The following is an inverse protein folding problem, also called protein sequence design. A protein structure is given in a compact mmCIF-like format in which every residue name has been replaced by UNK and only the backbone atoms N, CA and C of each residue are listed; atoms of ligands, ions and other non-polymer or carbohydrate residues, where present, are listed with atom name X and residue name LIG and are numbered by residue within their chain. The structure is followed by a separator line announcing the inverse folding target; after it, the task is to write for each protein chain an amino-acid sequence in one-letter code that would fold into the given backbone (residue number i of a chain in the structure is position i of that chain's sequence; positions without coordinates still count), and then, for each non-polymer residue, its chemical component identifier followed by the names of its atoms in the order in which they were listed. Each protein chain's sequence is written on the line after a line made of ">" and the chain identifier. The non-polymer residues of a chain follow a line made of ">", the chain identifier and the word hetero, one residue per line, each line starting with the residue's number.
data_IF_194306052648
#
_entry.id   IF_194306052648
#
_cell.length_a   1.000
_cell.length_b   1.000
_cell.length_c   1.000
_cell.angle_alpha   90.00
_cell.angle_beta   90.00
_cell.angle_gamma   90.00
#
_symmetry.space_group_name_H-M   'P 1'
#
loop_
_entity.id
_entity.type
_entity.pdbx_description
1 polymer ?
#
# COMPACT_ATOMS: atom_id res chain seq x y z
N UNK A 1 18.52 -17.99 -23.33
CA UNK A 1 18.75 -17.83 -21.92
C UNK A 1 18.57 -16.05 -21.76
N UNK A 2 17.55 -16.36 -21.32
CA UNK A 2 17.23 -14.55 -20.66
C UNK A 2 17.72 -14.07 -19.27
N UNK A 3 18.59 -13.03 -19.29
CA UNK A 3 18.93 -12.75 -18.53
C UNK A 3 17.82 -11.85 -17.37
N UNK A 4 17.38 -12.56 -16.14
CA UNK A 4 16.75 -11.41 -14.92
C UNK A 4 17.55 -10.10 -14.74
N UNK A 5 17.36 -8.99 -15.91
CA UNK A 5 17.60 -8.12 -15.06
C UNK A 5 16.45 -7.66 -14.12
N UNK A 6 16.84 -7.31 -12.91
CA UNK A 6 16.06 -6.81 -12.00
C UNK A 6 16.15 -5.06 -11.94
N UNK A 7 15.21 -4.25 -12.66
CA UNK A 7 15.47 -3.09 -12.25
C UNK A 7 14.81 -2.44 -10.91
N UNK A 8 16.13 -2.18 -9.99
CA UNK A 8 15.40 -1.46 -8.51
C UNK A 8 15.54 -0.06 -9.35
N UNK A 9 14.32 0.21 -8.63
CA UNK A 9 14.20 2.03 -9.08
C UNK A 9 14.14 2.17 -7.40
N UNK A 10 15.53 3.08 -7.36
CA UNK A 10 15.69 3.48 -5.98
C UNK A 10 16.33 5.26 -6.03
N UNK A 11 15.45 6.20 -5.05
CA UNK A 11 16.38 7.37 -4.88
C UNK A 11 18.19 7.28 -4.55
N UNK A 12 19.03 7.47 -5.34
CA UNK A 12 20.52 7.31 -5.49
C UNK A 12 21.00 8.89 -5.85
N UNK A 13 20.31 9.65 -5.31
CA UNK A 13 20.74 11.21 -5.45
C UNK A 13 21.71 11.52 -6.68
N UNK A 14 22.80 11.89 -6.39
CA UNK A 14 23.35 12.93 -8.03
C UNK A 14 24.61 12.32 -8.31
N UNK A 15 24.77 12.63 -10.03
CA UNK A 15 26.38 12.01 -9.87
C UNK A 15 27.21 12.53 -8.89
N UNK A 16 28.42 11.75 -8.56
CA UNK A 16 29.34 12.01 -7.81
C UNK A 16 30.75 12.02 -8.93
N UNK A 17 32.15 12.39 -8.37
CA UNK A 17 33.05 12.09 -8.73
C UNK A 17 33.83 11.10 -9.68
N UNK A 18 34.68 10.90 -10.62
CA UNK A 18 35.40 10.00 -11.21
C UNK A 18 35.79 9.36 -10.33
N UNK A 19 36.28 8.21 -9.99
CA UNK A 19 37.33 7.68 -9.25
C UNK A 19 37.32 6.41 -10.16
N UNK A 20 38.69 5.99 -10.07
CA UNK A 20 39.32 5.31 -10.98
C UNK A 20 38.56 4.64 -12.30
N UNK A 21 37.85 5.90 -13.17
CA UNK A 21 37.21 5.81 -14.47
C UNK A 21 35.95 5.02 -14.29
N UNK A 22 35.12 5.25 -12.69
CA UNK A 22 34.23 4.87 -13.03
C UNK A 22 32.93 5.87 -12.06
N UNK A 23 31.90 6.42 -12.57
CA UNK A 23 31.03 7.15 -12.48
C UNK A 23 30.89 6.67 -10.88
N UNK A 24 30.78 8.14 -9.70
CA UNK A 24 30.30 7.67 -8.89
C UNK A 24 28.82 7.87 -8.40
N UNK A 25 28.08 7.89 -7.12
CA UNK A 25 27.39 8.56 -6.89
C UNK A 25 27.39 8.92 -5.67
N UNK A 26 26.96 10.21 -5.25
CA UNK A 26 26.96 11.10 -4.22
C UNK A 26 26.17 10.34 -2.99
N UNK A 27 26.49 9.72 -2.29
CA UNK A 27 26.09 9.39 -0.85
C UNK A 27 25.09 10.17 0.16
N UNK A 28 24.03 9.95 0.66
CA UNK A 28 23.66 11.19 1.46
C UNK A 28 24.58 12.12 2.14
N UNK A 29 25.32 11.42 2.72
CA UNK A 29 26.27 11.85 3.66
C UNK A 29 27.43 12.61 3.07
N UNK A 30 27.93 12.94 1.64
CA UNK A 30 29.15 13.31 0.84
C UNK A 30 28.77 15.00 0.65
N UNK A 31 27.44 15.47 1.00
CA UNK A 31 27.44 16.89 1.12
C UNK A 31 26.00 17.49 0.86
N UNK A 32 25.69 18.48 0.76
CA UNK A 32 24.50 19.01 0.12
C UNK A 32 24.06 18.55 -1.26
N UNK A 33 23.16 17.83 -1.59
CA UNK A 33 22.54 17.31 -2.56
C UNK A 33 22.06 18.50 -4.00
N UNK A 34 22.49 18.26 -4.65
CA UNK A 34 22.21 19.45 -5.63
C UNK A 34 20.44 19.31 -6.02
N UNK A 35 19.74 20.50 -6.45
CA UNK A 35 18.20 21.28 -5.96
C UNK A 35 17.95 20.51 -7.32
N UNK A 36 18.42 19.69 -8.59
CA UNK A 36 18.11 18.87 -9.38
C UNK A 36 17.21 17.40 -8.84
N UNK A 37 18.40 16.69 -8.04
CA UNK A 37 17.60 15.87 -7.51
C UNK A 37 16.90 15.85 -6.22
N UNK A 38 15.89 17.51 -5.66
CA UNK A 38 15.40 17.74 -4.69
C UNK A 38 14.42 18.41 -5.48
N UNK A 39 13.81 18.10 -6.37
CA UNK A 39 12.52 18.92 -6.96
C UNK A 39 11.33 19.26 -5.80
N UNK A 40 11.01 20.18 -5.92
CA UNK A 40 9.68 20.34 -5.27
C UNK A 40 8.85 20.46 -6.54
N UNK A 41 7.80 19.76 -6.24
CA UNK A 41 6.61 19.45 -7.00
C UNK A 41 5.40 20.24 -6.59
N UNK A 42 5.55 20.76 -5.61
CA UNK A 42 4.17 21.83 -5.36
C UNK A 42 3.57 21.11 -3.77
N UNK A 43 2.72 21.96 -3.08
CA UNK A 43 1.73 21.49 -1.86
C UNK A 43 0.80 20.07 -2.28
N UNK A 44 0.54 19.82 -1.77
CA UNK A 44 -0.60 18.33 -1.29
C UNK A 44 -1.63 18.97 -2.20
N UNK A 45 -2.16 17.79 -2.98
CA UNK A 45 -3.41 18.01 -4.03
C UNK A 45 -4.37 18.08 -3.27
N UNK A 46 -5.46 19.11 -3.73
CA UNK A 46 -6.39 19.48 -2.79
C UNK A 46 -8.03 18.60 -4.04
N UNK A 47 -7.34 17.99 -4.91
CA UNK A 47 -8.86 17.51 -5.95
C UNK A 47 -8.02 16.44 -6.57
N UNK A 48 -8.83 15.05 -7.38
CA UNK A 48 -8.57 14.50 -8.13
C UNK A 48 -8.94 14.70 -9.66
N UNK A 49 -8.34 14.28 -10.21
CA UNK A 49 -7.02 13.36 -9.98
C UNK A 49 -5.97 14.49 -9.93
N UNK A 50 -4.93 14.10 -9.57
CA UNK A 50 -3.88 14.71 -8.48
C UNK A 50 -2.58 15.37 -9.87
N UNK A 51 -1.68 15.92 -10.22
CA UNK A 51 -0.74 16.07 -10.51
C UNK A 51 0.26 15.23 -9.34
N UNK A 52 1.72 15.48 -9.97
CA UNK A 52 2.84 15.38 -9.40
C UNK A 52 2.75 16.46 -7.96
N UNK A 53 3.43 15.87 -6.85
CA UNK A 53 3.10 16.55 -5.99
C UNK A 53 4.44 16.42 -4.80
N UNK A 54 4.51 17.52 -3.95
CA UNK A 54 5.40 17.16 -2.58
C UNK A 54 7.01 17.54 -3.10
N UNK A 55 7.75 17.31 -2.13
CA UNK A 55 9.34 17.69 -2.24
C UNK A 55 10.04 16.13 -2.23
N UNK A 56 10.88 15.75 -3.01
CA UNK A 56 11.47 14.83 -3.40
C UNK A 56 12.76 15.01 -2.30
N UNK A 57 13.06 13.43 -1.41
CA UNK A 57 13.68 13.51 -0.65
C UNK A 57 15.27 12.28 -1.00
N UNK A 58 16.32 12.62 -0.79
CA UNK A 58 17.23 11.50 -0.84
C UNK A 58 17.66 11.21 1.35
N UNK A 59 16.94 10.00 1.05
CA UNK A 59 17.72 9.27 2.37
C UNK A 59 17.94 8.52 2.33
N UNK A 60 17.86 7.52 1.73
CA UNK A 60 18.81 6.08 1.96
C UNK A 60 20.11 6.36 1.68
N UNK A 61 21.28 5.58 2.53
CA UNK A 61 22.42 5.26 2.34
C UNK A 61 22.52 3.57 1.54
N UNK A 62 23.48 3.78 0.62
CA UNK A 62 23.65 3.04 -0.72
C UNK A 62 24.03 1.51 0.12
N UNK A 63 24.96 1.55 1.33
CA UNK A 63 25.33 0.62 2.14
C UNK A 63 24.11 -0.19 3.00
N UNK A 64 23.61 0.82 3.31
CA UNK A 64 22.23 0.47 4.38
C UNK A 64 20.93 -0.35 3.24
N UNK A 65 21.00 -0.13 1.64
CA UNK A 65 20.67 -0.72 0.72
C UNK A 65 20.78 -2.08 0.61
N UNK A 66 22.46 -2.11 0.35
CA UNK A 66 23.36 -3.21 0.26
C UNK A 66 23.09 -4.40 1.41
N UNK A 67 22.79 -3.99 2.28
CA UNK A 67 22.90 -4.78 3.57
C UNK A 67 21.32 -5.08 3.48
N UNK A 68 20.54 -4.10 3.14
CA UNK A 68 19.06 -5.57 3.12
C UNK A 68 18.65 -6.30 2.14
N UNK A 69 19.75 -5.81 1.20
CA UNK A 69 19.68 -6.71 0.09
C UNK A 69 20.35 -8.35 0.31
N UNK A 70 21.67 -7.90 1.11
CA UNK A 70 22.25 -9.07 1.44
C UNK A 70 22.07 -9.60 2.56
N UNK A 71 21.30 -9.25 3.77
CA UNK A 71 21.06 -9.72 4.65
C UNK A 71 19.28 -10.90 4.73
N UNK A 72 18.63 -9.92 3.71
CA UNK A 72 17.53 -10.60 3.60
C UNK A 72 17.14 -11.70 2.67
N UNK A 73 18.62 -12.64 1.85
CA UNK A 73 18.18 -13.50 1.06
C UNK A 73 17.60 -13.55 0.01
N UNK A 74 16.94 -12.84 -0.57
CA UNK A 74 15.83 -12.16 -1.33
C UNK A 74 16.83 -10.84 -2.14
N UNK A 75 16.59 -10.81 -3.66
CA UNK A 75 16.74 -10.08 -4.55
C UNK A 75 15.14 -9.33 -4.93
N UNK A 76 14.40 -9.70 -3.80
CA UNK A 76 12.83 -8.97 -3.87
C UNK A 76 12.93 -8.28 -2.65
N UNK A 77 12.76 -6.59 -2.91
CA UNK A 77 11.94 -6.26 -1.55
C UNK A 77 10.82 -5.78 -2.07
N UNK A 78 9.88 -6.45 -1.79
CA UNK A 78 8.48 -6.25 -2.24
C UNK A 78 7.78 -6.92 -0.47
N UNK A 79 7.36 -5.93 0.42
CA UNK A 79 6.60 -6.42 1.38
C UNK A 79 4.87 -5.74 0.69
N UNK A 80 4.56 -6.37 -0.53
CA UNK A 80 3.45 -5.66 -0.71
C UNK A 80 2.25 -6.14 -0.58
N UNK A 81 1.84 -5.30 0.12
CA UNK A 81 0.37 -5.30 0.64
C UNK A 81 -0.79 -4.25 -0.28
N UNK A 82 -1.47 -4.92 -0.72
CA UNK A 82 -2.35 -4.77 -1.93
C UNK A 82 -2.93 -3.31 -1.26
N UNK A 83 -2.70 -2.03 -1.90
CA UNK A 83 -3.74 -0.70 -1.44
C UNK A 83 -4.87 -0.93 -1.41
N UNK A 84 -5.39 -1.77 -2.67
CA UNK A 84 -6.47 -2.38 -3.19
C UNK A 84 -7.40 -2.81 -2.01
N UNK A 85 -6.84 -3.23 -0.82
CA UNK A 85 -7.34 -3.93 0.09
C UNK A 85 -7.25 -5.86 0.02
N UNK A 86 -7.33 -6.02 1.37
CA UNK A 86 -7.16 -7.45 1.80
C UNK A 86 -8.35 -7.86 1.42
N UNK A 87 -9.44 -7.62 0.91
CA UNK A 87 -10.49 -8.76 0.46
C UNK A 87 -10.66 -8.84 -0.74
N UNK A 88 -11.06 -9.65 -1.15
CA UNK A 88 -11.74 -9.79 -2.96
C UNK A 88 -12.10 -8.84 -3.50
N UNK A 89 -11.78 -8.09 -4.51
CA UNK A 89 -12.46 -6.83 -5.32
C UNK A 89 -13.42 -7.93 -6.23
N UNK A 90 -14.72 -7.64 -5.64
CA UNK A 90 -15.90 -8.37 -6.07
C UNK A 90 -16.09 -6.83 -7.02
N UNK A 91 -16.46 -7.27 -8.42
CA UNK A 91 -17.39 -6.31 -9.16
C UNK A 91 -18.64 -7.17 -9.33
N UNK A 92 -19.69 -6.11 -8.70
CA UNK A 92 -20.88 -6.21 -8.38
C UNK A 92 -21.57 -7.09 -9.93
N UNK A 93 -22.27 -8.05 -10.04
CA UNK A 93 -22.83 -8.72 -11.24
C UNK A 93 -23.85 -7.83 -11.27
N UNK A 94 -24.19 -7.66 -13.32
CA UNK A 94 -25.58 -7.49 -13.44
C UNK A 94 -26.02 -8.72 -14.30
N UNK A 95 -27.38 -9.57 -14.37
CA UNK A 95 -28.19 -10.13 -14.42
C UNK A 95 -29.07 -9.45 -15.60
N UNK A 96 -29.03 -10.34 -17.04
CA UNK A 96 -29.77 -9.79 -18.08
C UNK A 96 -31.60 -9.83 -18.03
N UNK A 97 -31.80 -10.72 -17.11
CA UNK A 97 -33.43 -11.18 -16.46
C UNK A 97 -33.24 -12.03 -15.46
N UNK A 98 -34.06 -11.66 -14.07
CA UNK A 98 -33.80 -12.48 -13.09
C UNK A 98 -34.40 -13.94 -13.43
N UNK A 99 -35.55 -14.21 -14.26
CA UNK A 99 -36.24 -15.13 -14.54
C UNK A 99 -35.29 -16.23 -15.32
N UNK A 100 -33.91 -16.06 -15.85
CA UNK A 100 -33.28 -17.18 -16.39
C UNK A 100 -32.75 -15.88 -17.87
N UNK A 101 -31.53 -15.46 -17.53
CA UNK A 101 -30.86 -14.75 -18.64
C UNK A 101 -29.10 -15.19 -18.82
N UNK A 102 -28.37 -14.22 -18.81
CA UNK A 102 -27.11 -13.73 -18.85
C UNK A 102 -26.16 -12.70 -18.05
N UNK A 103 -25.31 -13.15 -17.74
CA UNK A 103 -24.83 -12.03 -16.77
C UNK A 103 -23.63 -11.00 -18.34
N UNK A 104 -24.09 -9.87 -18.17
CA UNK A 104 -23.79 -8.76 -18.63
C UNK A 104 -22.63 -7.70 -17.77
N UNK A 105 -22.76 -7.35 -16.78
CA UNK A 105 -21.32 -7.45 -16.02
C UNK A 105 -20.92 -7.96 -14.89
N UNK A 106 -20.04 -8.39 -14.33
CA UNK A 106 -19.23 -9.47 -13.33
C UNK A 106 -18.88 -10.76 -14.00
N UNK A 107 -19.49 -11.84 -14.37
CA UNK A 107 -18.94 -12.93 -14.66
C UNK A 107 -19.94 -13.29 -16.38
N UNK A 108 -19.46 -11.63 -17.20
CA UNK A 108 -19.88 -11.93 -18.55
C UNK A 108 -20.17 -13.35 -18.68
N UNK A 109 -21.14 -13.06 -19.75
CA UNK A 109 -21.67 -14.78 -20.97
C UNK A 109 -22.06 -16.17 -19.99
N UNK A 110 -21.70 -15.60 -18.63
CA UNK A 110 -22.82 -16.92 -17.71
C UNK A 110 -24.09 -16.94 -17.69
N UNK A 111 -24.64 -17.88 -17.42
CA UNK A 111 -26.54 -17.83 -17.06
C UNK A 111 -26.68 -17.13 -15.85
N UNK A 112 -27.64 -16.52 -15.50
CA UNK A 112 -28.30 -16.34 -14.25
C UNK A 112 -29.57 -16.19 -14.27
N UNK A 113 -29.80 -15.98 -12.50
CA UNK A 113 -31.41 -16.20 -12.73
C UNK A 113 -32.00 -17.81 -12.77
N UNK A 114 -33.37 -17.50 -12.53
CA UNK A 114 -34.26 -18.72 -12.29
C UNK A 114 -36.04 -18.51 -12.20
N UNK A 115 -36.23 -19.41 -12.50
CA UNK A 115 -37.51 -19.40 -12.27
C UNK A 115 -38.40 -19.28 -10.32
N UNK A 116 -38.90 -17.72 -10.11
CA UNK A 116 -39.15 -17.00 -9.06
C UNK A 116 -37.62 -16.51 -7.86
N UNK A 117 -36.97 -16.36 -8.63
CA UNK A 117 -35.65 -15.44 -8.46
C UNK A 117 -35.96 -14.10 -8.45
N UNK A 118 -35.78 -12.99 -7.64
CA UNK A 118 -35.18 -11.70 -7.77
C UNK A 118 -34.18 -11.09 -8.57
N UNK A 119 -34.35 -9.77 -8.77
CA UNK A 119 -33.35 -9.07 -9.36
C UNK A 119 -31.90 -9.53 -8.80
N UNK A 120 -31.99 -9.11 -7.68
CA UNK A 120 -30.52 -8.58 -6.82
C UNK A 120 -30.52 -10.26 -6.50
N UNK A 121 -31.04 -11.02 -6.78
CA UNK A 121 -30.52 -12.41 -6.39
C UNK A 121 -29.84 -13.02 -7.76
N UNK A 122 -30.07 -12.58 -8.71
CA UNK A 122 -29.96 -13.20 -9.90
C UNK A 122 -28.32 -12.26 -10.42
N UNK A 123 -28.27 -10.77 -10.31
CA UNK A 123 -27.56 -9.99 -9.91
C UNK A 123 -26.21 -10.56 -9.45
N UNK A 124 -26.70 -10.87 -8.08
CA UNK A 124 -25.83 -11.60 -7.04
C UNK A 124 -24.64 -13.29 -7.83
N UNK A 125 -25.70 -13.19 -8.04
CA UNK A 125 -24.83 -14.96 -9.03
C UNK A 125 -24.25 -14.43 -10.10
N UNK A 126 -24.07 -13.42 -10.51
CA UNK A 126 -23.36 -12.46 -11.87
C UNK A 126 -21.90 -11.78 -11.03
N UNK A 127 -22.02 -11.94 -9.84
CA UNK A 127 -20.74 -10.92 -9.29
C UNK A 127 -19.54 -11.84 -9.24
N UNK A 128 -18.41 -11.08 -9.70
CA UNK A 128 -17.02 -11.93 -9.86
C UNK A 128 -16.30 -11.04 -8.68
N UNK A 129 -15.62 -12.42 -8.28
CA UNK A 129 -14.43 -11.83 -7.59
C UNK A 129 -13.36 -11.42 -8.32
N UNK A 130 -12.64 -10.54 -8.58
CA UNK A 130 -11.71 -10.07 -9.26
C UNK A 130 -10.19 -9.59 -8.39
N UNK A 131 -9.93 -10.60 -7.71
CA UNK A 131 -8.62 -10.56 -7.41
C UNK A 131 -7.55 -11.77 -7.50
N UNK A 132 -6.35 -11.66 -7.68
CA UNK A 132 -5.09 -12.84 -7.63
C UNK A 132 -5.67 -13.43 -6.24
N UNK A 133 -6.46 -14.97 -6.90
CA UNK A 133 -6.30 -16.09 -5.86
C UNK A 133 -5.33 -16.25 -4.97
N UNK A 134 -4.53 -15.66 -3.90
CA UNK A 134 -3.99 -16.48 -3.33
C UNK A 134 -3.54 -17.93 -2.88
N UNK A 135 -4.23 -17.93 -2.83
CA UNK A 135 -4.81 -19.38 -2.37
C UNK A 135 -3.85 -20.50 -2.48
N UNK A 136 -3.52 -20.78 -3.99
CA UNK A 136 -2.21 -21.32 -4.62
C UNK A 136 -0.93 -20.84 -4.37
N UNK A 137 -0.71 -19.09 -3.84
CA UNK A 137 0.80 -18.60 -3.06
C UNK A 137 0.56 -18.37 -1.59
N UNK A 138 -0.19 -19.12 -1.05
CA UNK A 138 -0.06 -19.12 0.69
C UNK A 138 -0.21 -20.91 0.70
N UNK A 139 -0.96 -21.92 0.06
CA UNK A 139 -1.20 -23.31 0.00
C UNK A 139 -0.07 -24.04 -0.88
N UNK A 140 1.10 -24.62 -0.25
CA UNK A 140 2.13 -25.33 -0.10
C UNK A 140 3.49 -24.86 -0.80
N UNK A 141 3.56 -23.26 -0.98
CA UNK A 141 5.01 -23.21 -1.07
C UNK A 141 5.55 -22.31 0.61
N UNK A 142 4.90 -23.20 1.54
CA UNK A 142 5.73 -23.02 2.34
C UNK A 142 6.12 -21.40 3.56
N UNK A 143 5.26 -20.53 2.83
CA UNK A 143 5.27 -18.97 2.95
C UNK A 143 4.72 -18.61 3.86
N UNK A 144 4.70 -18.72 5.03
CA UNK A 144 3.72 -18.40 6.35
C UNK A 144 2.93 -16.55 6.14
N UNK A 145 3.64 -16.09 5.70
CA UNK A 145 3.49 -14.41 5.25
C UNK A 145 2.09 -13.67 4.08
N UNK A 146 2.05 -14.95 3.59
CA UNK A 146 0.83 -14.50 2.25
C UNK A 146 -0.59 -14.57 2.89
N UNK A 147 -1.00 -13.29 2.67
CA UNK A 147 -2.21 -13.86 3.28
C UNK A 147 -3.25 -13.99 3.10
N UNK A 148 -4.22 -15.21 3.36
CA UNK A 148 -5.73 -15.49 2.66
C UNK A 148 -6.81 -13.95 2.98
N UNK A 149 -6.52 -13.87 2.11
CA UNK A 149 -7.63 -12.32 1.74
C UNK A 149 -9.36 -12.77 2.37
N UNK A 150 -9.74 -14.15 2.56
CA UNK A 150 -11.15 -14.08 2.61
C UNK A 150 -10.66 -13.87 4.68
N UNK A 151 -9.95 -13.39 5.18
CA UNK A 151 -9.68 -13.46 6.78
C UNK A 151 -9.73 -12.22 6.85
N UNK A 152 -9.67 -11.29 5.98
CA UNK A 152 -9.40 -9.67 6.15
C UNK A 152 -10.27 -9.45 7.39
N UNK A 153 -11.74 -9.62 7.97
CA UNK A 153 -12.70 -9.40 8.48
C UNK A 153 -11.93 -9.84 9.54
N UNK A 154 -11.40 -10.44 9.92
CA UNK A 154 -11.11 -10.98 11.10
C UNK A 154 -9.44 -10.72 11.57
N UNK A 155 -8.71 -9.69 11.00
CA UNK A 155 -8.45 -8.33 11.64
C UNK A 155 -9.05 -7.93 12.49
N UNK A 156 -9.14 -7.96 13.89
CA UNK A 156 -9.52 -7.10 14.64
C UNK A 156 -8.74 -6.45 15.52
N UNK A 157 -7.42 -6.41 15.63
CA UNK A 157 -6.17 -6.14 16.29
C UNK A 157 -5.78 -4.54 15.50
N UNK A 158 -5.04 -3.68 16.38
CA UNK A 158 -4.38 -2.29 15.82
C UNK A 158 -3.16 -2.71 14.77
N UNK A 159 -3.46 -1.94 14.04
CA UNK A 159 -2.53 -1.93 12.21
C UNK A 159 -2.03 -0.46 12.29
N UNK A 160 -0.76 -0.41 11.49
CA UNK A 160 0.33 0.46 11.14
C UNK A 160 0.93 0.34 9.94
N UNK A 161 0.50 1.70 8.89
CA UNK A 161 1.06 1.39 7.79
C UNK A 161 2.30 2.12 7.57
N UNK A 162 3.23 2.12 6.62
CA UNK A 162 3.96 3.33 6.38
C UNK A 162 4.37 3.79 4.94
N UNK A 163 4.32 4.59 4.64
CA UNK A 163 4.11 4.73 2.72
C UNK A 163 4.67 5.73 2.50
N UNK A 164 5.26 5.61 1.12
CA UNK A 164 6.50 6.98 0.45
C UNK A 164 5.26 7.33 -0.92
N UNK A 165 5.77 8.29 -0.35
CA UNK A 165 5.09 9.55 -1.82
C UNK A 165 5.92 10.16 -2.68
N UNK A 166 7.07 9.45 -3.43
CA UNK A 166 7.70 10.09 -3.81
C UNK A 166 7.06 10.50 -5.70
N UNK A 167 7.86 11.24 -6.49
CA UNK A 167 7.14 12.41 -7.74
C UNK A 167 5.91 11.59 -8.41
N UNK A 168 5.26 10.20 -8.59
CA UNK A 168 4.13 9.66 -8.37
C UNK A 168 2.98 9.18 -8.38
N UNK A 169 3.28 9.73 -7.06
CA UNK A 169 2.08 9.84 -5.84
C UNK A 169 1.83 8.34 -5.04
N UNK A 170 1.90 8.36 -3.51
CA UNK A 170 0.76 7.71 -3.14
C UNK A 170 0.78 8.14 -1.66
N UNK A 171 -0.58 8.61 -1.75
CA UNK A 171 -1.30 9.97 -0.76
C UNK A 171 -1.75 8.46 -0.14
N UNK A 172 -2.72 9.47 1.51
CA UNK A 172 -2.78 7.89 2.73
C UNK A 172 -4.85 7.78 1.69
N UNK A 173 -4.81 8.33 0.81
CA UNK A 173 -6.19 7.67 0.45
C UNK A 173 -6.04 6.07 -0.82
N UNK A 174 -4.94 5.74 -0.99
CA UNK A 174 -4.26 4.60 -1.42
C UNK A 174 -4.70 3.54 -0.26
N UNK A 175 -4.62 4.02 1.35
CA UNK A 175 -5.03 3.68 2.40
C UNK A 175 -6.48 2.58 2.46
N UNK A 176 -7.33 3.50 2.08
CA UNK A 176 -8.79 3.30 2.19
C UNK A 176 -9.55 1.87 2.45
N UNK A 177 -8.69 1.58 0.58
CA UNK A 177 -9.88 -0.12 0.48
C UNK A 177 -9.11 -0.96 1.27
N UNK A 178 -7.61 -0.76 1.94
CA UNK A 178 -6.93 -1.71 3.47
C UNK A 178 -7.92 -1.33 4.65
N UNK A 179 -8.59 -0.42 5.18
CA UNK A 179 -8.60 0.47 6.05
C UNK A 179 -10.30 -0.40 6.20
N UNK A 180 -11.24 -0.35 4.85
CA UNK A 180 -12.15 -0.51 4.73
C UNK A 180 -12.32 -2.14 4.79
N UNK A 181 -11.45 -2.87 4.47
CA UNK A 181 -11.45 -4.39 3.86
C UNK A 181 -11.09 -4.91 5.72
N UNK A 182 -10.68 -3.96 6.63
CA UNK A 182 -10.22 -4.80 8.05
C UNK A 182 -11.69 -4.55 8.64
N UNK A 183 -11.78 -5.31 9.42
CA UNK A 183 -12.63 -5.23 11.00
C UNK A 183 -12.58 -4.03 11.66
N UNK A 184 -13.43 -3.60 12.71
CA UNK A 184 -13.50 -2.74 13.95
C UNK A 184 -12.63 -3.07 14.61
N UNK A 185 -11.15 -2.45 14.65
CA UNK A 185 -10.32 -3.02 16.20
C UNK A 185 -11.23 -2.95 17.01
N UNK A 186 -10.90 -4.11 18.11
CA UNK A 186 -11.01 -4.61 19.52
C UNK A 186 -10.10 -4.59 20.40
N UNK A 187 -9.13 -4.27 20.17
CA UNK A 187 -8.02 -4.51 21.23
C UNK A 187 -8.13 -3.74 22.15
N UNK A 188 -7.48 -3.61 23.40
CA UNK A 188 -7.74 -2.47 24.63
C UNK A 188 -7.02 -1.33 24.28
N UNK A 189 -6.31 -1.18 23.15
CA UNK A 189 -5.77 0.02 22.78
C UNK A 189 -6.13 0.90 21.81
N UNK A 190 -7.44 0.23 21.44
CA UNK A 190 -8.82 0.96 20.02
C UNK A 190 -9.92 1.24 21.35
N UNK A 191 -11.03 1.85 21.22
CA UNK A 191 -11.93 2.48 21.70
C UNK A 191 -12.97 1.64 21.65
N UNK A 192 -13.03 0.61 20.25
CA UNK A 192 -14.13 -0.29 20.24
C UNK A 192 -14.95 0.54 19.58
N UNK A 193 -15.64 1.95 19.38
CA UNK A 193 -16.33 2.69 18.33
C UNK A 193 -15.96 3.67 17.23
N UNK A 194 -14.64 3.62 17.09
CA UNK A 194 -13.92 4.57 15.76
C UNK A 194 -13.63 3.55 14.64
N UNK A 195 -14.12 3.73 13.77
CA UNK A 195 -14.14 3.19 11.93
C UNK A 195 -12.74 3.46 11.74
N UNK A 196 -12.42 2.31 11.23
CA UNK A 196 -10.67 2.56 10.83
C UNK A 196 -10.36 3.41 9.23
N UNK A 197 -12.38 3.97 8.52
CA UNK A 197 -11.81 5.01 7.67
C UNK A 197 -13.00 5.69 8.40
N UNK A 198 -12.91 7.19 8.84
CA UNK A 198 -13.71 7.80 9.75
C UNK A 198 -14.43 8.65 8.39
N UNK A 199 -13.74 8.96 7.34
CA UNK A 199 -13.76 9.85 5.84
C UNK A 199 -13.05 9.29 4.63
N UNK A 200 -13.86 8.95 3.81
CA UNK A 200 -12.79 8.49 2.88
C UNK A 200 -13.13 9.98 2.05
N UNK A 201 -13.73 10.57 1.70
CA UNK A 201 -13.83 11.96 1.07
C UNK A 201 -13.00 13.69 1.46
N UNK A 202 -12.88 13.54 3.14
CA UNK A 202 -12.35 14.96 3.77
C UNK A 202 -10.94 14.51 4.05
N UNK A 203 -9.82 15.91 4.02
CA UNK A 203 -10.88 16.52 3.02
C UNK A 203 -10.75 16.61 1.75
N UNK A 204 -9.89 15.66 0.60
CA UNK A 204 -10.95 14.98 -0.14
C UNK A 204 -10.15 13.56 -0.35
N UNK A 205 -10.61 12.37 -1.59
CA UNK A 205 -10.32 10.92 -1.50
C UNK A 205 -8.69 10.43 -1.48
N UNK A 206 -8.07 11.58 -1.59
CA UNK A 206 -6.34 11.57 -1.59
C UNK A 206 -6.13 11.26 -0.41
N UNK A 207 -6.52 12.38 0.28
CA UNK A 207 -6.45 12.99 2.01
C UNK A 207 -7.76 12.34 2.99
N UNK A 208 -7.80 10.87 3.27
CA UNK A 208 -9.32 11.08 3.81
C UNK A 208 -8.73 10.92 5.63
N UNK A 209 -9.68 11.10 6.08
CA UNK A 209 -10.03 10.98 7.47
C UNK A 209 -9.49 9.57 7.91
N UNK A 210 -8.66 9.08 8.87
CA UNK A 210 -8.49 7.51 9.52
C UNK A 210 -8.74 7.57 10.40
N UNK A 211 -9.13 6.21 11.23
CA UNK A 211 -9.09 6.16 12.35
C UNK A 211 -7.94 6.52 13.44
N UNK A 212 -6.85 6.82 13.17
CA UNK A 212 -6.00 7.10 14.01
C UNK A 212 -5.53 5.50 14.80
N UNK A 213 -5.49 5.93 15.93
CA UNK A 213 -5.44 4.68 17.11
C UNK A 213 -6.66 4.77 17.66
N UNK A 214 -7.41 6.19 17.80
CA UNK A 214 -8.69 4.96 18.29
C UNK A 214 -9.71 3.95 18.00
N UNK A 215 -9.27 3.52 16.01
CA UNK A 215 -9.56 3.16 15.46
C UNK A 215 -9.19 2.41 15.34
N UNK A 216 -7.87 2.21 15.39
CA UNK A 216 -6.54 1.35 15.69
C UNK A 216 -5.95 1.12 14.06
N UNK A 217 -6.28 2.01 13.05
CA UNK A 217 -5.58 2.22 12.13
C UNK A 217 -4.84 3.77 11.76
N UNK A 218 -3.20 3.50 11.78
CA UNK A 218 -2.50 4.48 11.45
C UNK A 218 -1.78 4.18 10.09
N UNK A 219 -1.86 5.63 9.95
CA UNK A 219 -0.84 5.56 8.34
C UNK A 219 -0.22 7.00 8.47
N UNK A 220 1.09 6.48 8.18
CA UNK A 220 2.32 7.33 7.87
C UNK A 220 2.78 7.40 6.76
N UNK A 221 2.96 8.61 6.21
CA UNK A 221 3.04 8.72 4.83
C UNK A 221 4.60 9.97 4.72
N UNK A 222 5.50 8.93 4.22
CA UNK A 222 7.05 10.02 4.04
C UNK A 222 6.53 10.80 2.82
N UNK A 223 6.43 11.55 3.07
CA UNK A 223 6.80 12.63 1.48
C UNK A 223 7.94 12.69 0.89
N UNK A 224 8.22 12.45 -0.53
CA UNK A 224 9.64 12.25 -1.07
C UNK A 224 10.17 10.98 -1.43
N UNK A 225 10.12 9.82 -0.21
CA UNK A 225 9.97 8.49 -0.07
C UNK A 225 9.71 7.70 -1.54
N UNK A 226 10.60 6.60 -1.88
CA UNK A 226 9.89 5.79 -2.75
C UNK A 226 9.55 4.59 -1.57
N UNK A 227 9.28 3.65 -2.27
CA UNK A 227 8.67 2.35 -1.08
C UNK A 227 9.93 1.89 -0.13
N UNK A 228 11.13 1.88 -1.00
CA UNK A 228 12.43 1.03 -0.57
C UNK A 228 12.80 1.87 0.26
N UNK A 229 12.82 3.61 0.14
CA UNK A 229 13.31 4.50 0.82
C UNK A 229 12.17 4.41 2.38
N UNK A 230 11.38 4.22 3.00
CA UNK A 230 10.73 3.53 3.79
C UNK A 230 11.29 2.65 4.65
N UNK A 231 12.02 1.88 4.33
CA UNK A 231 12.37 1.27 5.11
C UNK A 231 14.30 0.91 5.12
N UNK A 232 14.61 1.74 4.26
CA UNK A 232 15.87 1.80 4.07
C UNK A 232 16.51 3.32 4.82
N UNK A 233 15.89 4.26 4.91
CA UNK A 233 15.99 5.62 5.06
C UNK A 233 16.94 5.88 6.63
N UNK A 234 17.95 6.62 6.29
CA UNK A 234 18.92 7.24 8.03
C UNK A 234 17.19 7.36 8.89
N UNK A 235 18.06 7.08 10.32
CA UNK A 235 17.32 7.74 11.34
C UNK A 235 17.65 9.27 11.85
N UNK A 236 16.57 9.92 10.78
CA UNK A 236 16.40 11.46 10.63
C UNK A 236 15.26 11.94 11.22
N UNK A 237 15.29 13.58 11.20
CA UNK A 237 13.93 14.17 10.84
C UNK A 237 13.00 13.85 10.44
N UNK A 238 13.28 13.56 8.93
CA UNK A 238 12.25 12.82 7.86
C UNK A 238 11.82 11.73 7.75
N UNK A 239 12.12 10.55 8.94
CA UNK A 239 11.98 9.37 9.29
C UNK A 239 10.97 9.18 10.08
N UNK A 240 9.51 8.59 8.84
CA UNK A 240 8.56 8.66 10.01
C UNK A 240 7.77 6.97 10.35
N UNK A 241 9.24 6.51 10.35
CA UNK A 241 8.41 5.02 10.72
C UNK A 241 9.14 4.90 12.25
N UNK A 242 10.64 4.68 12.73
CA UNK A 242 11.14 4.55 14.14
C UNK A 242 9.92 5.26 15.01
N UNK A 243 10.24 6.53 15.11
CA UNK A 243 9.18 6.57 16.46
C UNK A 243 7.72 6.48 16.17
N UNK A 244 6.74 6.63 15.15
CA UNK A 244 5.24 5.92 15.46
C UNK A 244 5.47 4.94 15.65
N UNK A 245 6.95 3.68 15.37
CA UNK A 245 6.37 2.57 15.26
C UNK A 245 6.83 1.89 16.64
N UNK A 246 7.22 2.73 17.60
CA UNK A 246 7.69 2.35 18.70
C UNK A 246 6.92 2.95 19.71
N UNK A 247 6.20 3.97 19.43
CA UNK A 247 4.78 4.01 19.98
C UNK A 247 3.87 3.15 19.83
N UNK A 248 3.81 2.73 19.11
CA UNK A 248 2.65 1.95 18.56
C UNK A 248 3.13 0.67 19.02
N UNK A 249 3.99 0.02 19.07
CA UNK A 249 4.43 -1.14 19.86
C UNK A 249 4.09 -0.72 21.13
N UNK A 250 5.00 0.41 21.81
CA UNK A 250 4.37 0.52 23.49
C UNK A 250 3.19 0.67 23.93
N UNK A 251 2.17 1.27 22.74
CA UNK A 251 0.99 1.01 22.80
C UNK A 251 -0.01 -0.67 23.59
N UNK A 252 0.95 -1.32 22.26
CA UNK A 252 0.68 -2.62 21.94
C UNK A 252 0.72 -3.91 22.51
N UNK A 253 2.02 -3.29 23.07
CA UNK A 253 2.83 -5.00 23.96
C UNK A 253 1.95 -4.96 24.79
N UNK A 254 1.10 -5.60 25.19
CA UNK A 254 0.90 -6.24 26.40
C UNK A 254 1.13 -7.55 26.50
#
# INVERSE_FOLDING_TARGET
>A
MSSLAFFVATSVGAPGPMVNGLLTWQDITEGPLPASVLPDNGPPPTALPAPVWGQEKEVTKFTRLLDAFFAGDTNFTDWYYPSSGLSVTSVAGQCSNASGGTCTVGNAGAPCGGSGQSQATADGQCSQAISLDSTALSVGRGRRDIENLTQAANVDIPVISFVGSNGLARVPGAMVPFGTSIHRCTAPSCDGVTDRVVDASTPNPAFPTLGGVAGGFEVYVSEGFAHVDVVTAEDGPDNNVIGPLAAFLKRNAQ
#
